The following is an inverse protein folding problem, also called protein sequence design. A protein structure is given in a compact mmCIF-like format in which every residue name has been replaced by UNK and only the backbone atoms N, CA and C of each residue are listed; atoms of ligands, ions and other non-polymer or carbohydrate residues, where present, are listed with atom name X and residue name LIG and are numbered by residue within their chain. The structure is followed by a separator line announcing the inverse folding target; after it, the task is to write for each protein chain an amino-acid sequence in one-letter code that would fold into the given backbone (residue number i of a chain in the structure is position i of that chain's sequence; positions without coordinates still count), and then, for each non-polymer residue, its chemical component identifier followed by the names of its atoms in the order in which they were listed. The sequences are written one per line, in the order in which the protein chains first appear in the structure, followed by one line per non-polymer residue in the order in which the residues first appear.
data_IF_575313488067
#
_entry.id   IF_575313488067
#
_cell.length_a   1.000
_cell.length_b   1.000
_cell.length_c   1.000
_cell.angle_alpha   90.00
_cell.angle_beta   90.00
_cell.angle_gamma   90.00
#
_symmetry.space_group_name_H-M   'P 1'
#
loop_
_entity.id
_entity.type
_entity.pdbx_description
1 polymer ?
#
# COMPACT_ATOMS: atom_id res chain seq x y z
N UNK A 1 11.93 -7.02 19.23
CA UNK A 1 13.27 -7.62 19.03
C UNK A 1 13.47 -8.75 18.06
N UNK A 2 12.95 -10.12 18.67
CA UNK A 2 13.22 -10.91 17.95
C UNK A 2 12.11 -11.10 16.08
N UNK A 3 11.46 -10.50 16.09
CA UNK A 3 10.71 -10.41 15.18
C UNK A 3 11.43 -9.47 13.66
N UNK A 4 12.06 -8.51 14.34
CA UNK A 4 13.25 -7.58 13.60
C UNK A 4 14.45 -8.51 12.74
N UNK A 5 15.08 -9.29 13.55
CA UNK A 5 16.20 -10.15 13.60
C UNK A 5 16.01 -11.52 11.85
N UNK A 6 14.42 -11.72 12.45
CA UNK A 6 14.02 -12.62 10.86
C UNK A 6 14.73 -11.93 9.18
N UNK A 7 13.63 -10.56 9.46
CA UNK A 7 13.95 -9.77 8.46
C UNK A 7 15.09 -9.10 7.79
N UNK A 8 16.28 -8.81 8.55
CA UNK A 8 17.73 -8.48 8.91
C UNK A 8 18.34 -9.68 8.07
N UNK A 9 17.76 -11.08 8.06
CA UNK A 9 18.95 -12.17 7.11
C UNK A 9 18.29 -12.91 6.07
N UNK A 10 17.35 -11.82 5.59
CA UNK A 10 16.87 -12.77 3.58
C UNK A 10 17.85 -11.72 3.29
N UNK A 11 18.44 -11.59 2.16
CA UNK A 11 18.98 -11.28 1.13
C UNK A 11 17.82 -10.45 0.08
N UNK A 12 18.00 -9.47 -0.38
CA UNK A 12 16.78 -8.85 -1.22
C UNK A 12 16.67 -9.84 -2.00
N UNK A 13 16.88 -10.95 -2.75
CA UNK A 13 16.04 -11.84 -3.89
C UNK A 13 15.53 -12.67 -3.32
N UNK A 14 15.34 -12.82 -1.89
CA UNK A 14 14.55 -13.46 -1.12
C UNK A 14 13.64 -13.09 -0.30
N UNK A 15 13.59 -11.93 -0.13
CA UNK A 15 12.21 -10.86 -0.05
C UNK A 15 11.00 -10.64 -0.56
N UNK A 16 9.70 -11.67 -0.36
CA UNK A 16 8.85 -11.64 -1.44
C UNK A 16 8.32 -10.28 -1.60
N UNK A 17 8.11 -9.77 -3.13
CA UNK A 17 7.37 -8.84 -3.62
C UNK A 17 6.14 -8.90 -3.36
N UNK A 18 5.65 -7.90 -2.63
CA UNK A 18 3.84 -7.25 -2.48
C UNK A 18 3.68 -6.15 -2.90
N UNK A 19 2.57 -6.08 -3.87
CA UNK A 19 1.42 -5.03 -3.67
C UNK A 19 0.78 -4.85 -2.97
N UNK A 20 0.93 -3.73 -2.09
CA UNK A 20 -0.15 -3.52 -0.76
C UNK A 20 -1.42 -2.44 -1.17
N UNK A 21 -2.71 -2.77 -1.09
CA UNK A 21 -3.77 -1.75 -1.27
C UNK A 21 -4.43 -2.08 -0.02
N UNK A 22 -4.63 -1.02 0.25
CA UNK A 22 -5.23 -0.24 1.52
C UNK A 22 -6.48 1.12 0.81
N UNK A 23 -6.85 1.77 1.96
CA UNK A 23 -7.89 2.90 1.53
C UNK A 23 -6.92 3.96 1.14
N UNK A 24 -7.18 5.15 0.79
CA UNK A 24 -6.57 6.38 0.49
C UNK A 24 -7.59 7.20 0.63
N UNK A 25 -8.46 7.54 -0.24
CA UNK A 25 -9.50 8.46 -0.37
C UNK A 25 -10.37 8.32 0.62
N UNK A 26 -11.20 9.57 1.06
CA UNK A 26 -11.93 9.58 2.05
C UNK A 26 -11.36 10.47 3.04
N UNK A 27 -11.21 9.68 4.25
CA UNK A 27 -10.56 9.76 5.54
C UNK A 27 -9.15 10.17 5.31
N UNK A 28 -8.40 11.07 4.47
CA UNK A 28 -6.87 10.32 3.97
C UNK A 28 -6.28 10.16 5.14
N UNK A 29 -6.28 11.43 6.48
CA UNK A 29 -5.30 11.13 7.73
C UNK A 29 -5.54 9.87 8.12
N UNK A 30 -6.42 9.46 8.20
CA UNK A 30 -6.76 8.06 8.81
C UNK A 30 -6.65 6.88 8.30
N UNK A 31 -6.46 6.92 6.95
CA UNK A 31 -6.60 5.95 5.67
C UNK A 31 -4.65 6.20 5.44
N UNK A 32 -3.73 7.20 5.28
CA UNK A 32 -2.41 7.33 5.22
C UNK A 32 -2.02 6.78 6.74
N UNK A 33 -2.50 6.73 7.47
CA UNK A 33 -1.62 6.56 9.04
C UNK A 33 -1.89 5.09 9.36
N UNK A 34 -3.06 4.74 8.68
CA UNK A 34 -3.69 2.54 8.39
C UNK A 34 -2.52 2.39 7.32
N UNK A 35 -2.15 2.77 5.95
CA UNK A 35 -1.58 2.35 5.08
C UNK A 35 -0.28 1.90 5.62
N UNK A 36 0.03 3.20 6.42
CA UNK A 36 2.02 3.32 6.70
C UNK A 36 1.98 1.78 8.17
N UNK A 37 1.00 1.32 8.36
CA UNK A 37 0.72 0.58 9.41
C UNK A 37 0.79 -0.87 8.63
N UNK A 38 -0.07 -1.01 7.67
CA UNK A 38 0.37 -1.96 6.68
C UNK A 38 1.41 -2.29 6.34
N UNK A 39 1.90 -1.27 5.83
CA UNK A 39 3.85 -1.14 5.08
C UNK A 39 3.96 -1.81 6.10
N UNK A 40 4.47 -1.36 7.26
CA UNK A 40 5.02 -2.10 8.48
C UNK A 40 4.75 -3.65 9.21
N UNK A 41 3.45 -3.48 8.84
CA UNK A 41 2.97 -5.20 8.92
C UNK A 41 3.89 -6.21 7.82
N UNK A 42 4.12 -5.55 6.44
CA UNK A 42 4.24 -6.22 4.95
C UNK A 42 6.30 -6.81 5.77
N UNK A 43 6.36 -5.50 6.14
CA UNK A 43 7.93 -5.05 6.15
C UNK A 43 8.42 -6.07 7.20
N UNK A 44 7.78 -6.30 8.41
CA UNK A 44 8.04 -7.38 9.58
C UNK A 44 8.08 -8.49 9.20
N UNK A 45 6.83 -8.89 8.12
CA UNK A 45 6.41 -9.95 7.59
C UNK A 45 8.18 -11.00 6.46
N UNK A 46 9.11 -9.92 6.58
CA UNK A 46 10.12 -9.98 5.63
C UNK A 46 9.96 -10.09 4.46
N UNK A 47 8.65 -8.86 3.91
CA UNK A 47 8.27 -8.87 2.22
C UNK A 47 8.93 -7.56 1.92
N UNK A 48 8.65 -7.36 0.45
CA UNK A 48 9.24 -5.99 0.51
C UNK A 48 7.42 -5.46 -0.45
N UNK A 49 6.96 -4.55 0.10
CA UNK A 49 5.99 -3.74 -0.14
C UNK A 49 6.06 -3.07 -1.51
N UNK A 50 5.12 -2.70 -2.50
CA UNK A 50 5.04 -1.27 -3.16
C UNK A 50 3.64 -0.90 -2.49
N UNK A 51 3.40 0.40 -2.09
CA UNK A 51 1.49 1.03 -2.21
C UNK A 51 1.98 1.94 -2.99
N UNK A 52 1.47 2.08 -4.07
CA UNK A 52 1.61 2.97 -5.16
C UNK A 52 0.64 3.66 -4.53
N UNK A 53 -0.63 4.09 -3.82
CA UNK A 53 -1.38 5.02 -3.86
C UNK A 53 -0.92 6.01 -3.04
N UNK A 54 -0.15 4.94 -2.04
CA UNK A 54 0.58 6.26 -0.70
C UNK A 54 1.88 6.54 -1.38
N UNK A 55 2.61 5.92 -2.17
CA UNK A 55 3.76 6.42 -2.77
C UNK A 55 3.18 7.66 -3.89
N UNK A 56 2.59 7.35 -4.64
CA UNK A 56 2.21 8.45 -6.06
C UNK A 56 2.12 9.61 -5.83
N UNK A 57 0.97 9.77 -4.46
CA UNK A 57 -0.15 10.73 -3.82
C UNK A 57 0.62 11.70 -2.98
N UNK A 58 1.96 11.55 -2.50
CA UNK A 58 3.05 12.39 -1.74
C UNK A 58 2.99 13.22 -2.25
N UNK A 59 3.08 14.61 -1.56
CA UNK A 59 3.60 16.01 -2.37
C UNK A 59 4.55 16.06 -3.37
N UNK A 60 4.42 17.05 -4.17
CA UNK A 60 5.53 16.61 -5.69
C UNK A 60 5.55 15.61 -6.49
N UNK A 61 4.61 14.32 -6.05
CA UNK A 61 4.38 13.43 -7.38
C UNK A 61 3.89 13.63 -7.65
N UNK A 62 2.57 13.21 -7.69
CA UNK A 62 1.28 13.18 -8.36
C UNK A 62 -0.01 13.84 -7.50
N UNK A 63 -0.48 14.36 -8.34
CA UNK A 63 -1.91 14.82 -7.63
C UNK A 63 -3.13 14.11 -8.19
N UNK A 64 -3.35 13.13 -7.54
CA UNK A 64 -5.07 12.37 -7.68
C UNK A 64 -6.03 13.14 -8.06
N UNK A 65 -6.30 14.53 -7.23
CA UNK A 65 -7.35 15.56 -8.67
C UNK A 65 -7.22 15.35 -9.85
N UNK A 66 -6.43 15.32 -10.23
CA UNK A 66 -6.02 15.71 -11.74
C UNK A 66 -6.07 14.11 -12.06
N UNK A 67 -7.69 13.65 -13.35
CA UNK A 67 -7.59 12.62 -13.69
C UNK A 67 -6.34 12.09 -14.96
N UNK A 68 -5.88 13.00 -15.62
CA UNK A 68 -4.20 12.15 -16.16
C UNK A 68 -3.37 11.95 -14.99
N UNK A 69 -3.22 12.50 -14.23
CA UNK A 69 -2.00 12.10 -13.08
C UNK A 69 -2.67 11.13 -12.44
N UNK A 70 -3.90 10.91 -11.65
CA UNK A 70 -4.09 9.67 -11.02
C UNK A 70 -4.45 8.76 -12.36
N UNK A 71 -4.79 8.87 -13.45
CA UNK A 71 -4.77 7.62 -14.18
C UNK A 71 -3.14 7.27 -14.28
N UNK A 72 -1.98 7.74 -14.64
CA UNK A 72 -0.61 7.80 -14.85
C UNK A 72 -0.18 6.98 -13.25
N UNK A 73 -0.32 7.92 -12.47
CA UNK A 73 -0.30 6.75 -11.08
C UNK A 73 -0.77 5.44 -11.31
N UNK A 74 -2.12 5.33 -11.39
CA UNK A 74 -2.47 3.57 -11.40
C UNK A 74 -1.76 2.77 -12.56
N UNK A 75 -1.49 3.14 -13.52
CA UNK A 75 -0.87 2.96 -14.42
C UNK A 75 1.00 2.07 -13.97
N UNK A 76 1.35 3.34 -13.44
CA UNK A 76 2.27 3.31 -12.97
C UNK A 76 2.44 1.63 -12.13
N UNK A 77 1.36 1.85 -11.23
CA UNK A 77 1.32 0.91 -9.65
C UNK A 77 0.81 -0.78 -10.69
N UNK A 78 0.19 -0.67 -11.51
CA UNK A 78 -0.12 -1.75 -12.48
C UNK A 78 1.22 -2.48 -13.15
N UNK A 79 2.20 -1.48 -13.44
CA UNK A 79 3.38 -1.93 -14.19
C UNK A 79 4.04 -2.73 -13.32
N UNK A 80 3.67 -2.89 -12.07
CA UNK A 80 4.43 -3.72 -11.28
C UNK A 80 4.05 -4.74 -10.93
N UNK A 81 2.87 -5.46 -11.38
CA UNK A 81 1.99 -6.76 -11.32
C UNK A 81 2.21 -7.58 -11.83
N UNK A 82 3.23 -7.70 -12.85
CA UNK A 82 3.68 -9.59 -13.27
C UNK A 82 4.94 -9.37 -12.69
N UNK A 83 5.61 -8.59 -11.70
CA UNK A 83 6.80 -8.97 -10.75
C UNK A 83 6.32 -8.92 -9.58
N UNK A 84 4.93 -8.95 -8.76
CA UNK A 84 4.63 -9.37 -7.96
C UNK A 84 4.20 -10.67 -7.44
N UNK A 85 4.64 -11.26 -6.35
CA UNK A 85 4.72 -12.62 -5.78
C UNK A 85 3.06 -12.40 -5.39
N UNK A 86 2.55 -11.57 -4.85
CA UNK A 86 1.05 -11.20 -4.47
C UNK A 86 0.37 -9.99 -4.77
N UNK A 87 -0.26 -9.93 -4.61
CA UNK A 87 -1.09 -8.54 -4.34
C UNK A 87 -1.94 -9.07 -2.50
N UNK A 88 -1.62 -7.96 -1.44
CA UNK A 88 -2.04 -8.17 -0.10
C UNK A 88 -2.68 -6.83 0.03
N UNK A 89 -4.12 -7.20 0.85
CA UNK A 89 -5.18 -6.05 0.64
C UNK A 89 -5.68 -6.47 2.64
N UNK A 90 -5.29 -5.24 3.02
CA UNK A 90 -5.49 -5.03 3.88
C UNK A 90 -6.87 -4.78 4.56
N UNK A 91 -8.01 -4.93 4.95
CA UNK A 91 -9.49 -4.77 5.37
C UNK A 91 -10.03 -4.34 6.73
N UNK A 92 -9.22 -3.96 7.36
CA UNK A 92 -9.80 -3.49 8.40
C UNK A 92 -10.50 -2.04 8.70
N UNK A 93 -10.47 -1.44 7.54
CA UNK A 93 -10.70 0.19 7.07
C UNK A 93 -12.27 -0.44 5.94
N UNK A 94 -12.10 -1.31 5.79
CA UNK A 94 -13.52 -2.02 4.78
C UNK A 94 -12.62 -2.08 3.22
N UNK A 95 -12.83 -2.70 2.49
CA UNK A 95 -11.92 -2.69 0.73
C UNK A 95 -12.60 -1.46 -0.34
N UNK A 96 -12.22 -0.82 -0.49
CA UNK A 96 -12.56 1.12 -1.34
C UNK A 96 -12.81 0.43 -2.81
N UNK A 97 -13.26 1.33 -3.69
CA UNK A 97 -13.53 1.23 -5.03
C UNK A 97 -12.11 0.86 -5.74
N UNK A 98 -11.09 1.86 -5.29
CA UNK A 98 -9.67 1.64 -5.91
C UNK A 98 -8.94 0.22 -5.48
N UNK A 99 -9.46 -0.34 -4.10
CA UNK A 99 -8.65 -1.40 -4.06
C UNK A 99 -9.35 -2.41 -4.38
N UNK A 100 -10.74 -2.57 -4.94
CA UNK A 100 -11.77 -3.56 -5.77
C UNK A 100 -11.25 -3.96 -6.92
N UNK A 101 -10.53 -2.37 -7.69
CA UNK A 101 -9.93 -2.11 -9.12
C UNK A 101 -8.50 -2.87 -8.63
N UNK A 102 -7.39 -2.91 -7.71
CA UNK A 102 -6.26 -3.28 -7.83
C UNK A 102 -6.45 -5.11 -7.83
N UNK A 103 -7.55 -5.39 -7.02
CA UNK A 103 -8.33 -6.93 -6.83
C UNK A 103 -8.42 -7.86 -8.17
N UNK A 104 -9.09 -7.13 -8.82
CA UNK A 104 -9.81 -7.29 -10.08
C UNK A 104 -8.59 -7.32 -10.93
N UNK A 105 -7.68 -6.64 -10.94
CA UNK A 105 -6.28 -6.44 -12.25
C UNK A 105 -4.96 -7.71 -11.26
N UNK A 106 -5.46 -8.01 -9.85
CA UNK A 106 -4.47 -9.05 -9.93
C UNK A 106 -5.07 -10.60 -10.36
N UNK A 107 -6.44 -10.58 -9.77
CA UNK A 107 -7.24 -11.72 -10.75
C UNK A 107 -7.00 -11.72 -12.10
N UNK A 108 -7.13 -10.48 -12.94
CA UNK A 108 -7.14 -11.14 -14.47
C UNK A 108 -5.84 -11.28 -14.81
N UNK A 109 -4.77 -11.20 -14.02
CA UNK A 109 -3.67 -11.43 -14.53
C UNK A 109 -2.96 -12.56 -13.83
N UNK A 110 -3.61 -13.12 -12.77
CA UNK A 110 -3.37 -14.68 -12.54
C UNK A 110 -2.32 -14.24 -11.18
N UNK A 111 -2.14 -13.09 -10.56
CA UNK A 111 -1.35 -12.70 -9.12
C UNK A 111 -2.53 -12.91 -8.02
N UNK A 112 -1.33 -13.84 -7.08
CA UNK A 112 -2.48 -14.20 -5.83
C UNK A 112 -2.49 -12.97 -4.91
N UNK A 113 -4.33 -13.51 -4.55
CA UNK A 113 -4.83 -11.97 -3.58
C UNK A 113 -5.06 -12.62 -1.95
N UNK A 114 -4.30 -12.08 -1.51
CA UNK A 114 -4.44 -12.52 0.27
C UNK A 114 -5.09 -11.06 0.79
N UNK A 115 -6.10 -11.50 1.82
CA UNK A 115 -6.87 -10.66 2.86
C UNK A 115 -5.78 -10.53 4.24
N UNK A 116 -5.78 -9.38 4.35
CA UNK A 116 -5.10 -8.99 6.07
C UNK A 116 -6.11 -8.48 6.96
N UNK A 117 -6.10 -8.42 8.12
CA UNK A 117 -6.67 -7.72 9.07
C UNK A 117 -6.21 -7.61 10.54
N UNK A 118 -6.21 -6.94 11.31
CA UNK A 118 -5.87 -6.72 12.84
C UNK A 118 -5.06 -5.89 12.96
N UNK A 119 -4.60 -5.09 12.12
CA UNK A 119 -3.66 -3.98 11.94
C UNK A 119 -3.87 -3.17 13.26
N UNK A 120 -2.95 -2.98 14.18
CA UNK A 120 -2.98 -1.48 15.18
C UNK A 120 -2.72 -0.73 14.41
N UNK A 121 -2.91 0.53 14.25
CA UNK A 121 -2.29 2.08 13.66
C UNK A 121 -2.44 3.39 14.93
N UNK A 122 -2.23 4.30 15.08
CA UNK A 122 -1.65 5.61 15.58
C UNK A 122 -1.92 6.59 14.44
N UNK A 123 -2.83 7.52 14.78
CA UNK A 123 -3.52 8.44 13.85
C UNK A 123 -2.09 10.31 14.55
N UNK A 124 -1.45 10.41 13.87
CA UNK A 124 -0.33 11.07 14.44
C UNK A 124 -0.88 12.52 14.65
N UNK A 125 -0.60 13.63 15.46
CA UNK A 125 -0.77 14.78 15.96
C UNK A 125 -0.62 15.86 14.73
N UNK A 126 -1.48 17.08 14.86
CA UNK A 126 -2.36 17.74 13.59
C UNK A 126 -0.83 18.58 13.08
N UNK A 127 0.37 18.35 13.48
CA UNK A 127 1.92 18.86 12.48
C UNK A 127 1.98 18.17 11.68
N UNK A 128 1.53 16.43 11.95
CA UNK A 128 2.16 15.32 11.10
C UNK A 128 1.69 15.53 9.75
N UNK A 129 0.86 16.04 9.72
CA UNK A 129 0.06 15.62 8.27
C UNK A 129 -0.39 17.64 7.59
N UNK A 130 0.80 18.46 8.13
CA UNK A 130 0.44 19.73 7.02
C UNK A 130 0.97 19.39 5.63
N UNK A 131 1.71 18.68 5.36
CA UNK A 131 2.01 18.22 3.78
C UNK A 131 1.05 17.51 3.41
N UNK A 132 0.14 16.32 4.23
CA UNK A 132 -0.92 15.94 3.41
C UNK A 132 -2.23 17.19 3.45
N UNK A 133 -2.67 18.59 4.15
CA UNK A 133 -3.75 19.19 3.74
C UNK A 133 -3.82 18.96 2.51
N UNK A 134 -4.44 18.53 1.51
CA UNK A 134 -5.26 19.30 0.11
C UNK A 134 -6.78 19.77 0.19
#
# INVERSE_FOLDING_TARGET
MAEILTCQTLTPRQMRRVILESPYAGDIVRNVAYARACVKDALLRGEAPLVSHLLYTQPGILDDNVQRERAHGINAGHAWMHLADAVVVYTDRGISAGMEAGISMARFNGVPVEYRSGITYQVGGADYLAGYRR
#
